data_IF_355612506669
#
_entry.id   IF_355612506669
#
_cell.length_a   1.000
_cell.length_b   1.000
_cell.length_c   1.000
_cell.angle_alpha   90.00
_cell.angle_beta   90.00
_cell.angle_gamma   90.00
#
_symmetry.space_group_name_H-M   'P 1'
#
loop_
_entity.id
_entity.type
_entity.pdbx_description
1 polymer ?
#
# COMPACT_ATOMS: atom_id res chain seq x y z
N UNK A 1 -5.57 13.11 21.53
CA UNK A 1 -4.14 13.43 21.05
C UNK A 1 -3.48 12.27 19.99
N UNK A 2 -3.22 13.07 18.94
CA UNK A 2 -2.26 12.45 17.80
C UNK A 2 -1.03 12.07 18.34
N UNK A 3 -0.74 10.99 18.57
CA UNK A 3 0.84 10.60 18.30
C UNK A 3 1.76 10.94 17.45
N UNK A 4 2.62 11.33 18.19
CA UNK A 4 3.53 12.42 17.27
C UNK A 4 5.21 11.42 16.80
N UNK A 5 4.61 10.39 17.15
CA UNK A 5 5.66 9.96 16.43
C UNK A 5 5.01 9.12 14.89
N UNK A 6 3.85 8.96 14.37
CA UNK A 6 3.07 8.65 13.44
C UNK A 6 3.36 10.37 12.50
N UNK A 7 3.46 11.91 13.08
CA UNK A 7 3.39 12.38 12.13
C UNK A 7 4.99 12.60 12.33
N UNK A 8 5.95 12.90 12.81
CA UNK A 8 7.35 12.20 12.39
C UNK A 8 7.84 11.57 11.25
N UNK A 9 6.95 10.55 11.70
CA UNK A 9 6.94 9.37 10.81
C UNK A 9 6.66 9.46 8.69
N UNK A 10 5.48 9.26 9.10
CA UNK A 10 4.85 10.69 7.90
C UNK A 10 5.35 11.65 6.78
N UNK A 11 6.13 12.56 8.11
CA UNK A 11 6.78 13.46 7.41
C UNK A 11 8.04 13.01 7.35
N UNK A 12 8.64 12.23 7.39
CA UNK A 12 10.15 11.42 7.08
C UNK A 12 9.53 10.68 5.97
N UNK A 13 8.81 9.91 5.51
CA UNK A 13 8.14 9.14 4.40
C UNK A 13 8.11 9.73 3.10
N UNK A 14 7.25 11.04 3.59
CA UNK A 14 6.76 12.50 2.36
C UNK A 14 7.76 12.97 2.07
N UNK A 15 8.69 13.60 2.82
CA UNK A 15 9.68 15.08 2.56
C UNK A 15 11.24 14.32 2.43
N UNK A 16 11.42 13.70 2.92
CA UNK A 16 12.80 12.71 2.56
C UNK A 16 12.99 11.44 2.31
N UNK A 17 11.69 10.54 2.45
CA UNK A 17 12.34 9.76 1.38
C UNK A 17 11.75 9.50 -0.49
N UNK A 18 10.25 9.88 -0.37
CA UNK A 18 9.39 10.44 -1.58
C UNK A 18 10.10 11.88 -1.96
N UNK A 19 10.22 12.68 -1.53
CA UNK A 19 10.39 14.34 -1.44
C UNK A 19 9.48 14.77 -2.40
N UNK A 20 7.94 14.47 -2.12
CA UNK A 20 6.90 14.86 -3.07
C UNK A 20 6.70 16.23 -3.01
N UNK A 21 6.31 16.10 -4.10
CA UNK A 21 5.68 17.68 -4.77
C UNK A 21 4.28 17.81 -4.92
N UNK A 22 3.32 19.17 -5.02
CA UNK A 22 2.79 19.39 -5.76
C UNK A 22 2.10 18.58 -6.94
N UNK A 23 1.02 18.31 -6.69
CA UNK A 23 0.43 17.57 -8.04
C UNK A 23 1.01 16.40 -8.07
N UNK A 24 1.56 15.59 -7.34
CA UNK A 24 2.47 13.96 -7.73
C UNK A 24 0.92 13.38 -7.16
N UNK A 25 1.05 12.53 -7.79
CA UNK A 25 -0.02 11.09 -7.25
C UNK A 25 0.63 10.35 -6.05
N UNK A 26 0.48 10.25 -5.26
CA UNK A 26 1.36 8.89 -4.44
C UNK A 26 0.50 7.87 -3.91
N UNK A 27 0.52 6.80 -4.16
CA UNK A 27 0.45 5.27 -4.12
C UNK A 27 0.89 5.09 -2.47
N UNK A 28 -0.41 4.75 -1.66
CA UNK A 28 0.07 3.94 -0.38
C UNK A 28 -0.24 2.62 -0.38
N UNK A 29 0.67 1.65 -0.15
CA UNK A 29 0.47 0.28 0.00
C UNK A 29 0.21 -0.30 1.32
N UNK A 30 -1.07 -0.27 2.09
CA UNK A 30 -1.28 -1.46 3.55
C UNK A 30 -1.06 -2.55 3.70
N UNK A 31 -0.38 -3.08 4.28
CA UNK A 31 -0.90 -4.52 4.42
C UNK A 31 -0.88 -4.94 5.93
N UNK A 32 -2.14 -6.00 6.15
CA UNK A 32 -1.75 -6.03 7.66
C UNK A 32 -1.45 -5.26 8.74
N UNK A 33 -1.93 -3.92 8.51
CA UNK A 33 -1.36 -3.19 9.41
C UNK A 33 -2.62 -3.41 10.47
N UNK A 34 -2.22 -2.83 12.33
CA UNK A 34 -3.00 -3.38 13.14
C UNK A 34 -4.37 -2.13 13.15
N UNK A 35 -3.57 -0.71 12.82
CA UNK A 35 -4.60 0.62 12.99
C UNK A 35 -4.31 1.11 11.85
N UNK A 36 -5.12 2.06 11.23
CA UNK A 36 -5.08 2.70 9.99
C UNK A 36 -4.35 3.93 10.47
N UNK A 37 -3.96 4.29 11.40
CA UNK A 37 -3.23 5.97 11.53
C UNK A 37 -2.56 6.38 10.76
N UNK A 38 -1.28 5.44 11.09
CA UNK A 38 -0.32 5.76 10.22
C UNK A 38 -0.57 6.15 8.00
N UNK A 39 -1.51 5.12 7.66
CA UNK A 39 -1.74 5.46 6.30
C UNK A 39 -2.76 6.82 6.28
N UNK A 40 -3.17 7.09 7.26
CA UNK A 40 -4.62 8.25 7.28
C UNK A 40 -3.43 9.32 7.62
N UNK A 41 -2.75 9.43 8.26
CA UNK A 41 -1.59 10.45 8.29
C UNK A 41 -0.89 10.85 6.83
N UNK A 42 0.00 9.91 6.23
CA UNK A 42 0.11 9.63 4.82
C UNK A 42 -1.03 10.78 4.27
N UNK A 43 -2.16 10.47 4.01
CA UNK A 43 -3.41 10.60 2.86
C UNK A 43 -3.14 11.76 3.51
N UNK A 44 -3.21 12.38 4.38
CA UNK A 44 -3.18 13.38 5.20
C UNK A 44 -2.78 14.69 4.69
N UNK A 45 -1.21 14.26 5.42
CA UNK A 45 0.09 14.68 4.91
C UNK A 45 0.81 15.45 3.64
N UNK A 46 0.15 13.93 2.95
CA UNK A 46 0.23 14.39 1.84
C UNK A 46 -0.46 15.49 0.67
N UNK A 47 -2.13 15.45 1.14
CA UNK A 47 -2.83 15.90 0.58
C UNK A 47 -2.33 17.83 0.69
N UNK A 48 -1.76 17.81 2.53
CA UNK A 48 -1.54 19.04 3.03
C UNK A 48 -0.45 19.56 1.61
N UNK A 49 0.41 18.75 0.96
CA UNK A 49 1.40 19.03 0.10
C UNK A 49 1.11 19.42 -1.22
N UNK A 50 -0.15 19.16 -1.41
CA UNK A 50 -1.17 19.25 -3.06
C UNK A 50 -0.61 17.97 -3.60
N UNK A 51 -0.28 17.39 -3.03
CA UNK A 51 -0.04 15.76 -3.60
C UNK A 51 -1.55 14.53 -3.96
N UNK A 52 -1.73 13.80 -4.53
CA UNK A 52 -2.84 13.27 -4.68
C UNK A 52 -2.82 11.72 -4.52
N UNK A 53 -3.11 11.61 -2.86
CA UNK A 53 -3.02 10.22 -2.38
C UNK A 53 -3.70 8.85 -2.89
N UNK A 54 -3.74 8.25 -2.78
CA UNK A 54 -3.96 6.84 -3.46
C UNK A 54 -3.85 5.76 -2.67
N UNK A 55 -4.90 4.84 -2.14
CA UNK A 55 -4.57 3.78 -0.62
C UNK A 55 -5.44 2.20 -1.34
N UNK A 56 -4.24 1.35 -1.37
CA UNK A 56 -4.50 0.04 -1.20
C UNK A 56 -4.48 -0.32 -0.04
N UNK A 57 -5.73 -1.16 0.89
CA UNK A 57 -5.79 -1.49 2.04
C UNK A 57 -5.73 -3.31 1.71
N UNK A 58 -4.82 -4.02 2.14
CA UNK A 58 -4.64 -5.52 1.70
C UNK A 58 -4.40 -6.31 2.81
N UNK A 59 -5.12 -7.19 2.97
CA UNK A 59 -5.32 -8.27 3.86
C UNK A 59 -4.59 -9.90 3.32
N UNK A 60 -2.96 -10.37 4.16
CA UNK A 60 -2.72 -11.38 3.64
C UNK A 60 -3.43 -12.51 3.62
N UNK A 61 -4.85 -12.72 4.12
CA UNK A 61 -5.53 -13.68 4.19
C UNK A 61 -6.30 -13.47 3.31
N UNK A 62 -7.02 -12.42 2.68
CA UNK A 62 -8.00 -12.74 2.16
C UNK A 62 -6.83 -12.92 0.75
N UNK A 63 -5.93 -11.80 0.49
CA UNK A 63 -4.89 -12.51 -0.48
C UNK A 63 -4.25 -13.77 -1.07
N UNK A 64 -4.36 -14.50 0.24
CA UNK A 64 -3.87 -15.99 0.42
C UNK A 64 -5.24 -17.13 -0.18
N UNK A 65 -6.53 -16.83 -0.26
CA UNK A 65 -7.76 -16.98 -0.45
C UNK A 65 -8.05 -16.50 -2.36
N UNK A 66 -7.14 -15.92 -2.43
CA UNK A 66 -7.45 -15.26 -3.86
C UNK A 66 -6.72 -16.02 -4.59
N UNK A 67 -5.48 -16.22 -4.11
CA UNK A 67 -4.32 -17.29 -4.84
C UNK A 67 -4.47 -18.63 -4.96
N UNK A 68 -5.04 -18.88 -4.06
CA UNK A 68 -5.57 -20.49 -3.74
C UNK A 68 -6.80 -20.78 -4.85
N UNK A 69 -7.48 -19.91 -5.14
CA UNK A 69 -8.66 -19.90 -6.05
C UNK A 69 -7.68 -19.49 -7.79
N UNK A 70 -6.72 -18.78 -7.46
CA UNK A 70 -6.36 -18.01 -8.76
C UNK A 70 -6.26 -18.94 -9.78
N UNK A 71 -6.88 -17.75 -11.14
CA UNK A 71 -6.46 -18.59 -12.67
C UNK A 71 -5.48 -17.41 -13.11
N UNK A 72 -5.02 -18.14 -14.49
CA UNK A 72 -4.27 -17.52 -15.62
C UNK A 72 -4.67 -16.11 -15.92
N UNK A 73 -6.04 -15.74 -15.72
CA UNK A 73 -6.95 -15.06 -16.91
C UNK A 73 -7.30 -13.97 -15.79
N UNK A 74 -7.28 -14.48 -14.28
CA UNK A 74 -8.17 -13.54 -13.42
C UNK A 74 -7.17 -12.97 -13.17
N UNK A 75 -5.28 -12.96 -12.95
CA UNK A 75 -3.99 -12.91 -12.10
C UNK A 75 -3.38 -12.04 -13.57
N UNK A 76 -3.28 -12.10 -14.81
CA UNK A 76 -3.53 -11.10 -16.12
C UNK A 76 -4.12 -10.04 -15.66
N UNK A 77 -5.60 -10.22 -15.79
CA UNK A 77 -6.35 -8.86 -15.69
C UNK A 77 -5.96 -8.00 -14.18
N UNK A 78 -5.37 -8.73 -13.05
CA UNK A 78 -5.47 -7.69 -11.74
C UNK A 78 -4.01 -7.36 -12.14
N UNK A 79 -2.97 -7.93 -13.10
CA UNK A 79 -2.03 -7.12 -12.82
C UNK A 79 -1.83 -5.93 -13.88
N UNK A 80 -3.35 -6.45 -15.42
CA UNK A 80 -3.26 -5.26 -15.64
C UNK A 80 -3.86 -3.66 -15.27
N UNK A 81 -4.74 -3.96 -13.99
CA UNK A 81 -5.05 -2.96 -13.31
C UNK A 81 -3.86 -2.45 -12.14
N UNK A 82 -3.36 -3.35 -11.52
CA UNK A 82 -1.68 -2.91 -10.82
C UNK A 82 -1.03 -2.17 -12.05
N UNK A 83 -0.91 -2.55 -13.18
CA UNK A 83 0.14 -1.50 -14.33
C UNK A 83 -0.59 -0.18 -14.63
N UNK A 84 -1.39 -0.17 -14.92
CA UNK A 84 -2.34 1.00 -15.11
C UNK A 84 -2.56 2.31 -14.28
N UNK A 85 -2.57 1.61 -12.50
CA UNK A 85 -2.34 2.01 -11.88
C UNK A 85 -1.15 2.79 -11.32
N UNK A 86 -0.20 2.04 -11.21
CA UNK A 86 1.49 2.08 -11.04
C UNK A 86 2.12 3.12 -12.19
N UNK A 87 1.51 2.84 -13.41
CA UNK A 87 2.03 4.29 -14.28
C UNK A 87 1.55 5.26 -14.07
N UNK A 88 0.56 5.78 -13.23
CA UNK A 88 0.08 7.26 -12.83
C UNK A 88 0.67 7.65 -12.03
N UNK A 89 0.93 7.40 -11.17
CA UNK A 89 2.11 7.32 -9.71
C UNK A 89 3.52 8.02 -9.93
N UNK A 90 3.91 9.15 -9.00
CA UNK A 90 5.24 9.17 -9.42
C UNK A 90 6.07 8.91 -7.98
N UNK A 91 5.17 8.52 -7.26
CA UNK A 91 5.78 7.79 -5.55
C UNK A 91 4.75 6.54 -4.84
N UNK A 92 5.45 5.64 -4.40
CA UNK A 92 5.21 4.60 -3.66
C UNK A 92 5.17 4.26 -2.70
N UNK A 93 4.53 4.17 -1.67
CA UNK A 93 5.06 3.65 0.09
C UNK A 93 4.63 2.65 0.24
N UNK A 94 5.31 1.31 0.45
CA UNK A 94 4.40 0.25 0.96
C UNK A 94 5.00 0.32 2.23
N UNK A 95 3.63 0.24 2.85
CA UNK A 95 3.92 -0.55 4.66
C UNK A 95 3.14 -1.52 4.47
N UNK A 96 4.29 -2.60 5.73
CA UNK A 96 4.53 -4.36 5.59
C UNK A 96 3.77 -4.46 6.87
N UNK A 97 2.34 -4.45 7.68
CA UNK A 97 2.14 -5.53 8.95
C UNK A 97 2.39 -6.72 8.83
N UNK A 98 2.70 -7.31 9.75
CA UNK A 98 2.74 -8.98 9.82
C UNK A 98 1.85 -9.80 10.79
N UNK A 99 0.61 -9.53 10.71
CA UNK A 99 -0.36 -10.37 11.44
C UNK A 99 -0.05 -11.55 11.58
N UNK A 100 0.33 -12.53 10.90
CA UNK A 100 0.98 -13.46 10.39
C UNK A 100 1.78 -13.83 9.37
N UNK A 101 3.26 -14.13 9.38
CA UNK A 101 4.18 -14.42 8.86
C UNK A 101 4.36 -15.59 7.81
N UNK A 102 3.45 -16.32 8.29
CA UNK A 102 3.29 -17.73 7.70
C UNK A 102 2.22 -17.71 6.52
N UNK A 103 1.40 -16.55 6.92
CA UNK A 103 -0.12 -16.61 5.85
C UNK A 103 -0.52 -17.21 4.45
N UNK A 104 0.61 -17.01 3.55
CA UNK A 104 0.78 -17.90 2.60
C UNK A 104 1.64 -19.01 2.54
N UNK A 105 1.99 -19.95 3.28
CA UNK A 105 2.36 -20.43 3.47
C UNK A 105 2.25 -21.90 3.01
N UNK A 106 0.87 -22.00 2.85
CA UNK A 106 0.09 -23.64 1.75
C UNK A 106 -0.60 -23.19 0.34
N UNK A 107 -0.31 -21.49 0.27
CA UNK A 107 -0.40 -21.45 -1.25
C UNK A 107 0.55 -22.23 -2.36
N UNK A 108 0.62 -22.80 -3.32
CA UNK A 108 1.15 -23.38 -4.20
C UNK A 108 2.15 -22.23 -4.78
N UNK A 109 3.38 -22.06 -4.97
CA UNK A 109 4.33 -21.35 -5.39
C UNK A 109 4.44 -21.14 -6.84
N UNK A 110 3.46 -21.74 -8.01
CA UNK A 110 2.96 -21.42 -9.30
C UNK A 110 1.78 -20.52 -9.24
N UNK A 111 1.04 -20.59 -8.11
CA UNK A 111 0.10 -19.29 -7.70
C UNK A 111 0.28 -17.92 -7.38
N UNK A 112 1.64 -17.61 -6.62
CA UNK A 112 1.53 -16.55 -5.81
C UNK A 112 2.66 -16.18 -7.18
#
# INVERSE_FOLDING_TARGET
MQDPRIDKLAATLLDHSCQIKPDENVLIDAYDLPEPALVCRLVEMAAERGARPFVNWKSNAVLRSLFRTATLEGMQLAGEFDIAQMKKMQAYIAIRGTANSSELSDVPAEKI
#
